data_IF_239244378673
#
_entry.id   IF_239244378673
#
_cell.length_a   1.000
_cell.length_b   1.000
_cell.length_c   1.000
_cell.angle_alpha   90.00
_cell.angle_beta   90.00
_cell.angle_gamma   90.00
#
_symmetry.space_group_name_H-M   'P 1'
#
loop_
_entity.id
_entity.type
_entity.pdbx_description
1 polymer ?
#
# COMPACT_ATOMS: atom_id res chain seq x y z
N UNK A 1 -19.26 -11.59 5.93
CA UNK A 1 -18.14 -10.67 6.12
C UNK A 1 -18.26 -9.85 6.52
N UNK A 2 -17.57 -9.21 7.60
CA UNK A 2 -17.62 -8.09 8.11
C UNK A 2 -16.51 -6.88 7.25
N UNK A 3 -17.11 -5.49 6.64
CA UNK A 3 -16.36 -4.74 6.24
C UNK A 3 -14.63 -4.41 6.69
N UNK A 4 -14.73 -4.47 7.62
CA UNK A 4 -13.16 -4.07 8.50
C UNK A 4 -12.29 -5.72 8.13
N UNK A 5 -12.92 -6.69 7.84
CA UNK A 5 -12.60 -7.97 7.61
C UNK A 5 -11.38 -7.17 6.17
N UNK A 6 -12.73 -7.33 5.05
CA UNK A 6 -12.76 -6.82 3.56
C UNK A 6 -11.50 -6.05 3.74
N UNK A 7 -11.07 -4.49 4.26
CA UNK A 7 -10.71 -3.44 4.58
C UNK A 7 -9.25 -4.07 5.30
N UNK A 8 -9.13 -4.75 6.43
CA UNK A 8 -7.87 -5.08 6.89
C UNK A 8 -6.91 -5.99 5.96
N UNK A 9 -7.67 -7.34 4.86
CA UNK A 9 -7.10 -7.91 4.28
C UNK A 9 -6.86 -7.18 3.00
N UNK A 10 -7.62 -5.72 2.65
CA UNK A 10 -7.06 -5.06 1.58
C UNK A 10 -5.32 -4.71 1.77
N UNK A 11 -5.76 -3.90 3.04
CA UNK A 11 -4.77 -3.06 3.43
C UNK A 11 -3.16 -3.90 3.66
N UNK A 12 -3.51 -5.25 3.59
CA UNK A 12 -2.11 -6.43 4.16
C UNK A 12 -1.87 -6.57 2.72
N UNK A 13 -2.66 -6.61 1.47
CA UNK A 13 -2.09 -6.88 0.45
C UNK A 13 -1.49 -5.67 -0.01
N UNK A 14 -1.96 -4.46 -0.34
CA UNK A 14 -1.60 -3.53 -0.90
C UNK A 14 0.22 -3.04 0.38
N UNK A 15 0.05 -3.47 1.14
CA UNK A 15 1.32 -3.06 1.71
C UNK A 15 2.37 -4.26 1.43
N UNK A 16 2.21 -5.44 1.03
CA UNK A 16 3.22 -6.42 0.75
C UNK A 16 3.26 -6.12 -0.74
N UNK A 17 2.18 -6.02 -1.17
CA UNK A 17 2.42 -5.24 -3.29
C UNK A 17 3.08 -3.90 -2.74
N UNK A 18 2.89 -2.91 -2.42
CA UNK A 18 4.10 -1.51 -2.43
C UNK A 18 5.44 -2.02 -1.51
N UNK A 19 5.20 -3.09 -0.76
CA UNK A 19 6.68 -3.20 -0.25
C UNK A 19 7.79 -3.98 -1.13
N UNK A 20 6.77 -4.93 -1.53
CA UNK A 20 7.39 -5.57 -2.85
C UNK A 20 7.89 -5.50 -4.15
N UNK A 21 7.54 -3.86 -4.52
CA UNK A 21 7.50 -3.49 -5.81
C UNK A 21 8.64 -2.10 -5.73
N UNK A 22 8.58 -2.02 -4.05
CA UNK A 22 9.91 -0.89 -3.72
C UNK A 22 11.32 -1.76 -3.17
N UNK A 23 11.32 -3.13 -3.22
CA UNK A 23 12.22 -3.67 -3.01
C UNK A 23 12.87 -4.60 -4.66
N UNK A 24 11.56 -5.21 -5.50
CA UNK A 24 11.79 -5.46 -6.69
C UNK A 24 12.44 -4.60 -8.15
N UNK A 25 11.89 -2.81 -7.65
CA UNK A 25 11.98 -1.92 -8.89
C UNK A 25 13.42 -2.07 -9.63
N UNK A 26 14.62 -2.21 -8.79
CA UNK A 26 15.79 -2.50 -9.65
C UNK A 26 15.65 -4.07 -10.78
N UNK A 27 14.67 -5.08 -10.26
CA UNK A 27 15.06 -6.38 -11.09
C UNK A 27 13.62 -6.00 -12.22
N UNK A 28 12.84 -5.06 -12.11
CA UNK A 28 11.77 -5.25 -13.22
C UNK A 28 12.40 -3.64 -13.82
N UNK A 29 13.91 -3.11 -13.71
CA UNK A 29 14.11 -2.50 -15.30
C UNK A 29 15.09 -3.57 -16.15
N UNK A 30 14.75 -3.51 -17.53
CA UNK A 30 15.56 -4.33 -18.24
C UNK A 30 17.28 -3.71 -18.31
N UNK A 31 18.10 -4.40 -18.19
CA UNK A 31 19.67 -4.21 -18.16
C UNK A 31 20.18 -3.63 -19.54
N UNK A 32 18.95 -4.05 -20.50
CA UNK A 32 19.40 -3.42 -21.85
C UNK A 32 18.88 -2.26 -22.15
N UNK A 33 18.70 -1.81 -21.43
CA UNK A 33 18.70 -0.17 -21.47
C UNK A 33 19.41 1.14 -21.27
N UNK A 34 19.91 2.05 -21.96
CA UNK A 34 20.87 2.80 -21.63
C UNK A 34 20.77 3.70 -21.03
N UNK A 35 21.60 3.71 -19.94
CA UNK A 35 21.38 4.27 -18.52
C UNK A 35 21.04 5.53 -18.13
N UNK A 36 20.74 6.51 -19.36
CA UNK A 36 20.12 7.56 -18.71
C UNK A 36 18.60 7.57 -18.65
N UNK A 37 18.16 6.61 -19.70
CA UNK A 37 16.81 5.96 -19.71
C UNK A 37 16.35 5.17 -19.08
N UNK A 38 17.34 3.90 -17.97
CA UNK A 38 17.04 3.87 -17.07
C UNK A 38 16.99 4.16 -15.72
N UNK A 39 17.56 5.28 -15.85
CA UNK A 39 17.51 6.52 -14.43
C UNK A 39 15.95 6.81 -14.17
N UNK A 40 15.37 7.14 -15.45
CA UNK A 40 13.93 8.49 -15.67
C UNK A 40 12.97 6.98 -15.45
N UNK A 41 12.59 5.67 -15.90
CA UNK A 41 12.18 4.93 -15.57
C UNK A 41 12.03 4.13 -14.16
N UNK A 42 13.31 4.34 -13.79
CA UNK A 42 13.31 3.46 -12.09
C UNK A 42 12.95 4.65 -11.32
N UNK A 43 12.78 5.99 -11.82
CA UNK A 43 11.84 6.98 -10.91
C UNK A 43 10.99 7.09 -10.98
N UNK A 44 10.15 6.73 -12.29
CA UNK A 44 9.17 6.84 -12.36
C UNK A 44 8.11 5.58 -12.13
N UNK A 45 8.96 4.70 -11.52
CA UNK A 45 9.02 2.88 -10.98
C UNK A 45 8.47 3.62 -9.03
N UNK A 46 9.92 3.93 -8.88
CA UNK A 46 9.69 4.54 -7.40
C UNK A 46 8.57 5.31 -7.44
N UNK A 47 8.56 6.48 -7.77
CA UNK A 47 7.22 7.21 -7.62
C UNK A 47 6.05 6.37 -7.77
N UNK A 48 5.30 5.13 -8.85
CA UNK A 48 4.24 4.59 -8.65
C UNK A 48 4.24 3.74 -7.20
N UNK A 49 5.60 3.15 -7.01
CA UNK A 49 5.67 2.20 -5.72
C UNK A 49 4.93 2.72 -4.35
N UNK A 50 5.59 4.70 -4.45
CA UNK A 50 5.48 4.87 -3.64
C UNK A 50 3.57 5.64 -3.48
N UNK A 51 3.19 5.63 -4.53
CA UNK A 51 1.56 6.02 -4.42
C UNK A 51 0.76 4.87 -4.30
N UNK A 52 1.37 3.69 -4.78
CA UNK A 52 0.81 2.50 -4.33
C UNK A 52 0.56 2.35 -2.99
N UNK A 53 2.02 2.88 -1.99
CA UNK A 53 1.87 2.78 -0.68
C UNK A 53 1.20 3.99 0.16
N UNK A 54 1.24 4.90 -0.70
CA UNK A 54 0.67 5.80 0.04
C UNK A 54 -1.19 5.54 0.06
N UNK A 55 -1.72 4.70 -1.05
CA UNK A 55 -2.92 4.55 -0.98
C UNK A 55 -2.88 3.42 -0.09
N UNK A 56 -1.87 2.34 -0.15
CA UNK A 56 -2.41 1.64 1.33
C UNK A 56 -2.20 2.28 3.16
N UNK A 57 -1.13 2.63 2.89
CA UNK A 57 -1.49 3.47 4.44
C UNK A 57 -2.97 4.48 4.70
N UNK A 58 -3.52 4.81 3.11
CA UNK A 58 -4.61 5.34 3.75
C UNK A 58 -5.51 4.18 3.64
N UNK A 59 -5.75 2.92 3.26
CA UNK A 59 -7.07 1.95 3.69
C UNK A 59 -6.76 1.25 4.50
N UNK A 60 -5.16 1.00 5.59
CA UNK A 60 -4.89 0.69 6.64
C UNK A 60 -5.34 2.05 7.94
N UNK A 61 -5.60 2.80 7.55
CA UNK A 61 -5.62 4.10 8.99
C UNK A 61 -7.58 4.56 8.72
N UNK A 62 -8.32 4.09 7.44
CA UNK A 62 -9.68 4.67 7.46
C UNK A 62 -10.03 3.11 7.91
N UNK A 63 -9.48 1.58 7.87
CA UNK A 63 -10.03 0.26 8.10
C UNK A 63 -9.83 0.51 9.65
N UNK A 64 -8.92 0.43 10.53
CA UNK A 64 -8.45 1.20 11.64
C UNK A 64 -9.28 2.23 12.42
N UNK A 65 -9.67 3.46 12.12
CA UNK A 65 -10.63 4.06 12.67
C UNK A 65 -11.81 3.49 12.30
N UNK A 66 -12.51 2.65 11.53
CA UNK A 66 -13.49 2.44 11.37
C UNK A 66 -13.78 0.70 12.49
N UNK A 67 -12.70 0.24 13.11
CA UNK A 67 -12.48 -0.36 13.90
C UNK A 67 -12.71 0.14 15.29
N UNK A 68 -12.19 1.20 15.80
CA UNK A 68 -11.45 2.01 16.73
C UNK A 68 -13.17 2.48 17.14
N UNK A 69 -13.86 3.05 15.98
CA UNK A 69 -15.29 3.79 16.18
C UNK A 69 -16.12 2.64 16.40
N UNK A 70 -16.18 1.53 15.87
CA UNK A 70 -17.38 0.50 16.14
C UNK A 70 -16.99 -0.18 17.74
N UNK A 71 -15.87 -0.08 18.01
CA UNK A 71 -15.48 -0.56 19.65
C UNK A 71 -15.56 0.55 20.22
N UNK A 72 -15.65 1.59 20.36
CA UNK A 72 -15.67 3.27 21.00
C UNK A 72 -17.29 2.88 20.98
N UNK A 73 -18.21 2.82 19.94
CA UNK A 73 -19.27 2.91 20.35
C UNK A 73 -20.79 1.49 21.27
N UNK A 74 -19.60 0.28 21.05
CA UNK A 74 -20.02 -1.14 21.57
C UNK A 74 -19.47 -0.97 23.12
N UNK A 75 -18.75 0.01 23.73
CA UNK A 75 -18.35 0.88 24.74
C UNK A 75 -18.97 1.62 25.25
N UNK A 76 -19.88 2.45 24.64
CA UNK A 76 -20.58 2.95 25.24
C UNK A 76 -22.21 3.12 25.47
N UNK A 77 -22.42 1.59 24.94
CA UNK A 77 -23.87 1.32 25.19
C UNK A 77 -24.21 0.07 26.32
N UNK A 78 -23.20 0.11 27.29
CA UNK A 78 -22.93 -0.97 28.38
C UNK A 78 -23.25 -0.12 29.91
#
# INVERSE_FOLDING_TARGET
MSAALVSAALAVLMLAVGRWGLRNTASLVPDRVAGSVRDRQERSLRRGAWLCLAMALLFATLAVLATVGTIADASTTR
#
